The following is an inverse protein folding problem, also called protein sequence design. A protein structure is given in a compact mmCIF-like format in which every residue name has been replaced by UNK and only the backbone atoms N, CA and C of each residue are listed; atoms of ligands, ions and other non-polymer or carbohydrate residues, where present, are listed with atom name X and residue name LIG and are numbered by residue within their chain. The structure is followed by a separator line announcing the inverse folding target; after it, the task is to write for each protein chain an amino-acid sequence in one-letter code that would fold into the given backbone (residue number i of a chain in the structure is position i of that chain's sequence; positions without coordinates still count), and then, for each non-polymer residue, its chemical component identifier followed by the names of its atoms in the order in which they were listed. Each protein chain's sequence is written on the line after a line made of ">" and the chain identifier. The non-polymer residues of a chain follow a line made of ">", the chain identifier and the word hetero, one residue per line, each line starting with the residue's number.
data_IF_582059168808
#
_entry.id   IF_582059168808
#
_cell.length_a   1.000
_cell.length_b   1.000
_cell.length_c   1.000
_cell.angle_alpha   90.00
_cell.angle_beta   90.00
_cell.angle_gamma   90.00
#
_symmetry.space_group_name_H-M   'P 1'
#
loop_
_entity.id
_entity.type
_entity.pdbx_description
1 polymer ?
#
# COMPACT_ATOMS: atom_id res chain seq x y z
N UNK A 1 9.57 -15.64 -22.92
CA UNK A 1 10.55 -15.94 -23.55
C UNK A 1 11.19 -16.97 -22.31
N UNK A 2 10.99 -17.63 -21.54
CA UNK A 2 11.36 -18.86 -20.52
C UNK A 2 12.16 -18.12 -18.82
N UNK A 3 12.51 -17.15 -18.78
CA UNK A 3 13.29 -16.52 -17.90
C UNK A 3 12.51 -17.69 -16.61
N UNK A 4 13.44 -18.07 -15.65
CA UNK A 4 12.80 -18.11 -14.12
C UNK A 4 12.39 -16.71 -13.89
N UNK A 5 13.79 -15.91 -13.82
CA UNK A 5 13.29 -15.00 -12.66
C UNK A 5 13.94 -13.47 -13.40
N UNK A 6 13.18 -13.11 -13.22
CA UNK A 6 13.26 -11.20 -13.47
C UNK A 6 13.51 -10.43 -12.21
N UNK A 7 14.53 -9.76 -12.20
CA UNK A 7 15.16 -8.82 -10.58
C UNK A 7 15.02 -7.09 -11.30
N UNK A 8 13.85 -6.49 -10.49
CA UNK A 8 13.42 -5.38 -10.42
C UNK A 8 14.27 -4.67 -9.32
N UNK A 9 15.04 -3.48 -10.39
CA UNK A 9 16.16 -2.65 -9.49
C UNK A 9 16.01 -1.52 -9.36
N UNK A 10 15.38 -0.78 -8.54
CA UNK A 10 14.63 0.33 -8.06
C UNK A 10 13.68 1.04 -7.04
N UNK A 11 12.56 2.09 -7.73
CA UNK A 11 11.94 2.13 -6.48
C UNK A 11 10.85 1.64 -6.47
N UNK A 12 9.69 1.62 -5.74
CA UNK A 12 8.58 1.25 -5.70
C UNK A 12 7.71 1.30 -7.23
N UNK A 13 7.71 2.39 -7.71
CA UNK A 13 7.25 2.53 -9.57
C UNK A 13 8.33 1.28 -10.47
N UNK A 14 9.34 1.07 -10.19
CA UNK A 14 9.74 0.08 -10.91
C UNK A 14 9.27 -1.23 -10.62
N UNK A 15 9.30 -1.50 -8.90
CA UNK A 15 9.10 -2.94 -8.56
C UNK A 15 7.32 -2.98 -9.22
N UNK A 16 6.42 -2.04 -8.97
CA UNK A 16 5.23 -2.25 -9.72
C UNK A 16 5.42 -2.39 -11.10
N UNK A 17 6.11 -1.50 -12.16
CA UNK A 17 6.02 -2.19 -13.20
C UNK A 17 6.40 -3.23 -13.94
N UNK A 18 8.02 -4.00 -12.82
CA UNK A 18 7.98 -5.19 -13.27
C UNK A 18 7.19 -6.06 -12.77
N UNK A 19 6.40 -6.16 -11.49
CA UNK A 19 5.35 -7.03 -10.87
C UNK A 19 4.14 -7.03 -11.66
N UNK A 20 3.73 -6.25 -12.83
CA UNK A 20 2.95 -5.98 -13.52
C UNK A 20 2.77 -6.58 -15.01
N UNK A 21 4.41 -6.69 -14.88
CA UNK A 21 5.01 -7.25 -16.37
C UNK A 21 5.13 -9.27 -16.05
N UNK A 22 5.26 -9.60 -15.23
CA UNK A 22 5.62 -11.42 -14.79
C UNK A 22 3.92 -11.42 -14.05
N UNK A 23 3.11 -11.12 -13.04
CA UNK A 23 2.33 -11.55 -12.53
C UNK A 23 1.44 -12.61 -13.65
N UNK A 24 0.54 -13.53 -13.33
CA UNK A 24 0.02 -14.51 -13.54
C UNK A 24 0.85 -15.30 -14.60
N UNK A 25 2.14 -15.38 -14.63
CA UNK A 25 3.26 -16.21 -15.34
C UNK A 25 3.81 -16.72 -14.18
N UNK A 26 4.71 -17.71 -14.88
CA UNK A 26 5.65 -18.40 -13.90
C UNK A 26 7.24 -17.98 -14.19
N UNK A 27 7.03 -16.82 -14.05
CA UNK A 27 8.71 -15.82 -14.35
C UNK A 27 8.59 -15.66 -12.35
N UNK A 28 9.59 -16.02 -11.68
CA UNK A 28 9.50 -15.38 -10.17
C UNK A 28 9.79 -13.91 -10.56
N UNK A 29 9.82 -12.94 -9.75
CA UNK A 29 10.52 -11.79 -9.46
C UNK A 29 11.25 -11.63 -8.04
N UNK A 30 12.28 -11.24 -8.36
CA UNK A 30 13.16 -11.17 -7.59
C UNK A 30 13.55 -9.09 -7.22
N UNK A 31 13.86 -8.44 -6.13
CA UNK A 31 14.00 -7.15 -5.57
C UNK A 31 15.25 -6.86 -5.19
N UNK A 32 15.93 -5.99 -6.18
CA UNK A 32 16.85 -5.00 -5.10
C UNK A 32 16.50 -3.14 -5.07
N UNK A 33 15.87 -3.32 -3.61
CA UNK A 33 15.61 -1.75 -3.71
C UNK A 33 16.65 -0.63 -3.71
N UNK A 34 16.39 0.19 -4.69
CA UNK A 34 17.06 1.48 -4.50
C UNK A 34 16.06 2.68 -4.76
N UNK A 35 15.70 2.75 -4.04
CA UNK A 35 14.40 4.09 -3.99
C UNK A 35 14.16 4.36 -3.04
N UNK A 36 13.44 5.43 -2.32
CA UNK A 36 13.39 6.11 -1.08
C UNK A 36 12.31 5.69 -0.16
N UNK A 37 11.13 5.22 -0.49
CA UNK A 37 10.13 4.10 0.00
C UNK A 37 10.48 2.90 0.56
N UNK A 38 10.49 2.39 -0.71
CA UNK A 38 10.69 0.96 -0.78
C UNK A 38 9.89 0.33 0.09
N UNK A 39 8.30 0.27 0.31
CA UNK A 39 7.33 -0.32 0.77
C UNK A 39 7.02 -1.98 0.85
N UNK A 40 6.57 -1.85 -0.19
CA UNK A 40 6.83 -3.48 -0.85
C UNK A 40 8.19 -4.83 -0.50
N UNK A 41 9.41 -4.03 -0.93
CA UNK A 41 10.17 -4.53 -0.59
C UNK A 41 10.47 -4.75 0.57
N UNK A 42 10.31 -3.57 1.49
CA UNK A 42 10.60 -3.46 3.40
C UNK A 42 9.64 -4.66 3.92
N UNK A 43 8.37 -4.69 3.13
CA UNK A 43 7.11 -5.71 3.60
C UNK A 43 7.38 -6.93 3.59
N UNK A 44 8.15 -7.51 2.26
CA UNK A 44 9.23 -8.56 2.50
C UNK A 44 10.24 -9.15 3.20
N UNK A 45 10.42 -7.86 3.81
CA UNK A 45 11.81 -8.06 4.54
C UNK A 45 13.41 -7.73 3.82
N UNK A 46 13.08 -7.79 2.44
CA UNK A 46 14.22 -7.39 1.32
C UNK A 46 15.26 -6.21 2.53
N UNK A 47 16.32 -6.84 2.63
CA UNK A 47 17.47 -5.60 3.06
C UNK A 47 17.34 -4.04 2.12
N UNK A 48 17.00 -2.92 1.94
CA UNK A 48 17.59 -1.82 1.83
C UNK A 48 18.81 -1.44 0.88
N UNK A 49 20.14 -2.24 1.89
CA UNK A 49 21.28 -2.43 1.49
C UNK A 49 21.90 -3.20 0.29
N UNK A 50 22.00 -2.24 -0.67
CA UNK A 50 22.42 -3.37 -2.15
C UNK A 50 22.68 -4.54 -2.13
N UNK A 51 23.94 -4.40 -1.27
CA UNK A 51 24.91 -5.21 -1.49
C UNK A 51 23.90 -6.70 -0.79
N UNK A 52 23.30 -6.25 0.56
CA UNK A 52 22.81 -7.67 1.03
C UNK A 52 21.65 -7.39 0.66
N UNK A 53 20.72 -6.70 -0.34
CA UNK A 53 19.60 -7.52 -1.28
C UNK A 53 20.22 -8.35 -2.45
N UNK A 54 21.05 -7.97 -3.33
CA UNK A 54 21.89 -9.30 -3.92
C UNK A 54 22.57 -9.83 -3.36
N UNK A 55 22.81 -10.13 -2.33
CA UNK A 55 23.33 -11.55 -1.91
C UNK A 55 21.89 -12.14 -0.89
N UNK A 56 21.20 -11.84 -0.71
CA UNK A 56 19.76 -12.72 -0.41
C UNK A 56 19.10 -13.28 -2.01
N UNK A 57 19.39 -12.98 -2.75
CA UNK A 57 18.84 -13.42 -4.01
C UNK A 57 19.43 -14.80 -4.13
N UNK A 58 21.02 -14.99 -3.61
CA UNK A 58 21.71 -16.70 -3.85
C UNK A 58 21.12 -17.66 -3.16
N UNK A 59 20.03 -16.82 -2.12
CA UNK A 59 19.79 -17.75 -0.66
C UNK A 59 17.99 -17.58 -0.48
N UNK A 60 17.42 -16.93 -2.32
CA UNK A 60 15.90 -17.04 -1.89
C UNK A 60 15.40 -18.23 -2.38
N UNK A 61 14.30 -18.71 -1.89
CA UNK A 61 13.22 -19.61 -2.62
C UNK A 61 12.06 -18.26 -3.19
N UNK A 62 10.95 -19.12 -3.61
CA UNK A 62 9.92 -18.83 -4.47
C UNK A 62 9.01 -18.96 -3.97
N UNK A 63 8.16 -17.83 -3.36
CA UNK A 63 7.19 -17.95 -2.77
C UNK A 63 5.69 -17.46 -3.50
N UNK A 64 4.52 -18.29 -3.74
CA UNK A 64 3.51 -17.71 -4.57
C UNK A 64 2.71 -16.37 -3.49
N UNK A 65 2.82 -15.14 -4.25
CA UNK A 65 2.05 -13.96 -3.42
C UNK A 65 0.70 -13.38 -4.28
N UNK A 66 -0.07 -12.85 -3.64
CA UNK A 66 -1.11 -12.29 -3.86
C UNK A 66 -1.02 -10.67 -4.01
N UNK A 67 -1.70 -10.15 -4.94
CA UNK A 67 -2.48 -8.67 -5.10
C UNK A 67 -3.77 -9.04 -5.59
N UNK A 68 -3.72 -7.38 -5.24
CA UNK A 68 -4.73 -6.61 -5.43
C UNK A 68 -5.07 -5.84 -6.78
N UNK A 69 -6.71 -5.75 -7.36
CA UNK A 69 -7.15 -4.90 -8.36
C UNK A 69 -7.95 -3.69 -7.76
N UNK A 70 -7.79 -2.68 -8.00
CA UNK A 70 -8.71 -1.69 -8.20
C UNK A 70 -9.65 -1.77 -9.68
N UNK A 71 -11.15 -1.53 -10.00
CA UNK A 71 -11.42 -2.06 -10.97
C UNK A 71 -10.17 -2.69 -12.10
N UNK A 72 -9.74 -1.91 -12.94
CA UNK A 72 -8.92 -2.99 -14.05
C UNK A 72 -7.81 -2.79 -13.53
N UNK A 73 -7.33 -1.99 -12.49
CA UNK A 73 -5.68 -1.39 -12.35
C UNK A 73 -5.43 -2.07 -11.36
N UNK A 74 -3.91 -3.29 -11.15
CA UNK A 74 -3.39 -3.96 -9.96
C UNK A 74 -2.70 -2.97 -8.89
N UNK A 75 -2.65 -3.47 -8.09
CA UNK A 75 -1.68 -3.17 -6.79
C UNK A 75 -1.06 -4.15 -6.02
N UNK A 76 0.16 -4.07 -5.57
CA UNK A 76 0.96 -5.30 -5.19
C UNK A 76 0.95 -4.89 -3.95
N UNK A 77 1.26 -4.05 -3.50
CA UNK A 77 1.31 -2.71 -1.87
C UNK A 77 -0.25 -2.55 -1.67
N UNK A 78 -0.22 -1.31 -1.32
CA UNK A 78 -1.45 -0.31 -1.16
C UNK A 78 -1.76 0.56 -1.92
N UNK A 79 -3.52 0.51 -1.77
CA UNK A 79 -4.21 1.44 -2.76
C UNK A 79 -4.91 2.32 -1.50
N UNK A 80 -5.28 4.00 -1.57
CA UNK A 80 -5.87 4.44 -0.58
C UNK A 80 -6.44 5.82 -1.16
N UNK A 81 -7.41 6.67 -0.27
CA UNK A 81 -8.30 7.31 -1.05
C UNK A 81 -8.16 8.30 0.19
N UNK A 82 -8.61 9.48 0.32
CA UNK A 82 -9.30 10.72 1.67
C UNK A 82 -7.38 11.17 1.37
N UNK A 83 -6.95 11.04 2.77
CA UNK A 83 -5.47 12.23 2.68
C UNK A 83 -4.56 11.57 2.26
N UNK A 84 -4.69 10.51 2.24
CA UNK A 84 -3.76 9.12 1.62
C UNK A 84 -3.50 9.42 0.09
N UNK A 85 -4.45 9.38 -1.05
CA UNK A 85 -4.19 10.14 -1.97
C UNK A 85 -3.48 11.64 -1.96
N UNK A 86 -3.99 12.46 -1.15
CA UNK A 86 -3.71 13.76 -1.07
C UNK A 86 -1.95 13.75 -0.75
N UNK A 87 -1.72 12.72 0.22
CA UNK A 87 0.03 12.78 0.71
C UNK A 87 0.91 11.95 -0.92
N UNK A 88 0.22 11.11 -1.55
CA UNK A 88 0.53 10.59 -2.47
C UNK A 88 0.60 12.06 -3.61
N UNK A 89 0.02 12.15 -3.64
CA UNK A 89 -0.29 13.35 -5.20
C UNK A 89 1.29 14.81 -4.96
N UNK A 90 0.90 14.73 -3.23
CA UNK A 90 2.37 16.33 -3.39
C UNK A 90 3.53 15.09 -3.22
N UNK A 91 3.87 14.10 -2.91
CA UNK A 91 5.30 13.04 -3.20
C UNK A 91 5.44 13.00 -4.24
N UNK A 92 4.51 12.61 -5.55
CA UNK A 92 4.75 12.21 -7.04
C UNK A 92 4.97 13.82 -7.60
N UNK A 93 4.31 15.01 -7.37
CA UNK A 93 4.61 15.95 -8.08
C UNK A 93 5.72 16.66 -7.46
N UNK A 94 6.36 16.16 -6.18
CA UNK A 94 7.15 16.87 -5.40
C UNK A 94 8.19 18.21 -5.74
N UNK A 95 7.75 18.97 -5.93
CA UNK A 95 8.20 20.77 -6.32
C UNK A 95 9.16 21.24 -5.21
N UNK A 96 8.92 20.27 -4.12
CA UNK A 96 9.48 20.82 -2.63
C UNK A 96 11.07 20.72 -2.93
N UNK A 97 12.06 21.36 -2.75
CA UNK A 97 13.41 21.40 -2.61
C UNK A 97 13.27 21.14 -0.76
N UNK A 98 13.54 19.83 -0.21
CA UNK A 98 13.69 19.74 0.57
C UNK A 98 12.60 19.18 1.49
N UNK A 99 12.87 17.95 2.01
CA UNK A 99 12.09 16.75 2.75
C UNK A 99 10.96 17.88 4.24
N UNK A 100 11.74 18.83 4.39
CA UNK A 100 10.92 19.44 5.55
C UNK A 100 10.01 20.19 5.23
N UNK A 101 9.86 21.30 3.61
CA UNK A 101 8.83 21.68 2.85
C UNK A 101 7.63 20.87 2.89
N UNK A 102 8.22 19.57 2.12
CA UNK A 102 7.29 18.43 2.28
C UNK A 102 6.62 18.37 3.32
N UNK A 103 7.02 17.50 4.62
CA UNK A 103 6.48 17.67 6.30
C UNK A 103 5.89 19.03 6.43
N UNK A 104 6.05 20.15 6.29
CA UNK A 104 5.38 21.14 6.79
C UNK A 104 4.09 21.40 5.50
N UNK A 105 4.17 21.21 4.58
CA UNK A 105 3.01 21.30 3.55
C UNK A 105 2.23 20.36 3.74
N UNK A 106 2.19 18.90 4.54
CA UNK A 106 1.48 17.90 4.75
C UNK A 106 0.47 17.86 6.19
N UNK A 107 1.51 18.48 7.25
CA UNK A 107 1.55 18.67 8.20
C UNK A 107 0.13 20.44 8.41
N UNK A 108 0.38 21.10 7.44
CA UNK A 108 -0.99 21.90 7.04
C UNK A 108 -1.92 21.53 6.58
N UNK A 109 -2.09 20.56 5.45
CA UNK A 109 -3.20 19.75 4.93
C UNK A 109 -3.94 18.86 5.52
N UNK A 110 -2.86 18.22 6.88
CA UNK A 110 -4.04 17.71 8.01
C UNK A 110 -4.71 18.47 8.51
N UNK A 111 -4.26 19.85 8.76
CA UNK A 111 -4.92 20.85 9.12
C UNK A 111 -6.50 20.49 9.05
N UNK A 112 -6.22 21.24 7.29
CA UNK A 112 -7.36 21.95 6.61
C UNK A 112 -8.26 20.40 5.62
N UNK A 113 -7.71 19.47 6.12
CA UNK A 113 -8.30 17.91 5.34
C UNK A 113 -9.79 17.84 5.96
N UNK A 114 -10.73 17.64 4.82
CA UNK A 114 -12.06 17.32 5.79
C UNK A 114 -12.44 15.69 5.20
N UNK A 115 -12.82 14.91 6.22
CA UNK A 115 -13.13 13.87 6.01
C UNK A 115 -14.17 13.46 4.79
N UNK A 116 -14.27 12.56 4.04
CA UNK A 116 -15.28 12.53 3.10
C UNK A 116 -15.99 11.29 3.86
N UNK A 117 -17.34 10.96 3.28
CA UNK A 117 -18.23 9.90 3.15
C UNK A 117 -18.38 8.63 2.40
N UNK A 118 -18.17 7.55 2.92
CA UNK A 118 -17.56 6.59 1.64
C UNK A 118 -18.96 4.91 2.22
N UNK A 119 -19.55 4.65 1.44
CA UNK A 119 -20.33 3.08 1.55
C UNK A 119 -19.30 2.34 1.24
N UNK A 120 -19.46 1.48 1.75
CA UNK A 120 -18.35 -0.15 1.79
C UNK A 120 -19.33 -1.15 1.44
N UNK A 121 -19.52 -1.86 0.64
CA UNK A 121 -20.28 -3.25 0.53
C UNK A 121 -19.34 -4.30 -0.58
N UNK A 122 -19.95 -5.40 0.36
CA UNK A 122 -18.98 -6.39 0.50
C UNK A 122 -19.87 -7.88 0.90
N UNK A 123 -19.12 -8.79 1.08
CA UNK A 123 -19.75 -9.71 2.03
C UNK A 123 -19.42 -9.81 2.98
N UNK A 124 -20.37 -9.76 3.86
CA UNK A 124 -20.75 -9.33 5.44
C UNK A 124 -20.78 -7.80 5.66
N UNK A 125 -20.38 -6.89 4.90
CA UNK A 125 -19.85 -5.80 4.66
C UNK A 125 -21.25 -4.80 3.61
N UNK A 126 -21.59 -4.06 4.77
CA UNK A 126 -22.60 -2.83 3.93
C UNK A 126 -22.65 -1.77 5.54
N UNK A 127 -21.74 -0.60 5.35
CA UNK A 127 -21.34 0.15 6.24
C UNK A 127 -21.34 1.81 5.53
N UNK A 128 -21.81 2.48 5.76
CA UNK A 128 -21.72 3.70 5.36
C UNK A 128 -20.63 4.88 6.76
N UNK A 129 -19.40 5.01 6.09
CA UNK A 129 -18.56 5.82 7.13
C UNK A 129 -17.97 6.89 6.38
N UNK A 130 -17.48 7.95 7.24
CA UNK A 130 -16.71 9.17 7.16
C UNK A 130 -15.58 9.35 7.72
N UNK A 131 -14.87 8.90 6.58
CA UNK A 131 -13.34 8.62 7.36
C UNK A 131 -12.04 9.76 6.80
N UNK A 132 -11.27 9.81 7.66
CA UNK A 132 -10.16 11.07 7.20
C UNK A 132 -9.49 10.35 5.81
N UNK A 133 -9.25 8.94 6.30
CA UNK A 133 -8.72 8.40 4.57
C UNK A 133 -8.92 6.66 4.89
N UNK A 134 -8.71 6.34 3.98
CA UNK A 134 -8.83 4.58 3.62
C UNK A 134 -8.29 4.55 2.75
N UNK A 135 -7.14 2.94 3.35
CA UNK A 135 -5.90 2.20 2.52
C UNK A 135 -6.50 0.51 2.52
N UNK A 136 -6.40 0.21 1.14
CA UNK A 136 -6.82 -1.33 1.01
C UNK A 136 -5.22 -1.72 0.90
N UNK A 137 -4.65 -2.49 1.45
CA UNK A 137 -3.28 -3.23 2.09
C UNK A 137 -3.73 -4.86 1.23
N UNK A 138 -2.76 -5.03 0.40
CA UNK A 138 -2.25 -6.20 0.47
C UNK A 138 -0.92 -6.50 1.03
N UNK A 139 -0.16 -5.28 1.07
CA UNK A 139 0.95 -5.08 1.83
C UNK A 139 0.56 -4.32 3.24
N UNK A 140 1.40 -4.61 4.46
CA UNK A 140 0.98 -3.36 5.22
C UNK A 140 1.83 -2.54 5.56
N UNK A 141 2.14 -2.00 4.75
CA UNK A 141 3.10 -0.81 5.00
C UNK A 141 3.44 0.41 3.70
N UNK A 142 3.44 1.57 3.92
CA UNK A 142 3.23 2.19 2.87
C UNK A 142 4.62 2.99 2.36
N UNK A 143 5.81 2.80 3.42
CA UNK A 143 7.25 2.58 2.60
C UNK A 143 7.68 3.01 4.27
N UNK A 144 9.13 3.57 4.40
CA UNK A 144 10.04 3.93 5.71
C UNK A 144 9.97 3.21 7.20
N UNK A 145 9.36 2.54 7.24
CA UNK A 145 8.53 1.78 7.89
C UNK A 145 7.43 2.02 8.65
N UNK A 146 6.77 2.77 8.23
CA UNK A 146 5.19 3.34 8.50
C UNK A 146 4.34 2.18 7.84
N UNK A 147 3.42 1.62 9.14
CA UNK A 147 2.78 0.26 8.51
C UNK A 147 1.51 0.48 9.37
N UNK A 148 0.63 0.67 8.21
CA UNK A 148 -0.89 1.25 7.86
C UNK A 148 -1.77 0.12 8.31
N UNK A 149 -1.38 -1.48 7.85
CA UNK A 149 -2.27 -2.30 8.01
C UNK A 149 -1.16 -3.63 8.65
N UNK A 150 -0.47 -3.42 9.93
CA UNK A 150 0.37 -4.09 10.32
C UNK A 150 0.50 -6.08 10.44
N UNK A 151 -0.76 -6.44 10.05
CA UNK A 151 -1.92 -7.63 10.27
C UNK A 151 -1.69 -8.07 8.52
N UNK A 152 -1.50 -7.57 7.88
CA UNK A 152 -1.86 -7.68 6.31
C UNK A 152 -0.72 -8.76 5.76
N UNK A 153 -0.77 -9.70 5.36
CA UNK A 153 -0.37 -10.99 4.54
C UNK A 153 -1.12 -10.95 3.06
N UNK A 154 0.13 -11.04 2.09
CA UNK A 154 0.39 -11.20 0.85
C UNK A 154 0.12 -12.61 0.54
N UNK A 155 -0.22 -13.38 1.37
CA UNK A 155 -0.37 -14.92 0.83
C UNK A 155 -1.73 -15.35 1.83
N UNK A 156 -3.04 -14.77 1.92
CA UNK A 156 -3.95 -15.05 2.95
C UNK A 156 -5.14 -14.92 2.36
N UNK A 157 -5.16 -14.31 0.68
CA UNK A 157 -5.86 -14.39 0.04
C UNK A 157 -7.17 -13.47 0.36
N UNK A 158 -6.70 -12.42 1.38
CA UNK A 158 -7.46 -11.18 2.36
C UNK A 158 -6.87 -9.81 2.06
N UNK A 159 -7.61 -8.72 1.60
CA UNK A 159 -7.19 -7.44 2.00
C UNK A 159 -7.53 -7.13 3.33
N UNK A 160 -6.49 -5.95 4.04
CA UNK A 160 -6.54 -5.29 4.83
C UNK A 160 -7.39 -3.90 4.16
N UNK A 161 -8.90 -3.17 5.21
CA UNK A 161 -9.08 -2.14 4.93
C UNK A 161 -9.25 -1.29 6.11
N UNK A 162 -7.67 -0.40 6.13
CA UNK A 162 -7.80 0.48 6.93
C UNK A 162 -8.46 1.71 7.41
N UNK A 163 -9.50 1.86 7.81
CA UNK A 163 -10.27 2.91 7.87
C UNK A 163 -9.87 4.28 9.07
N UNK A 164 -9.37 5.31 8.71
CA UNK A 164 -9.09 6.14 9.76
C UNK A 164 -10.03 6.78 9.70
N UNK A 165 -10.90 7.48 10.58
CA UNK A 165 -11.72 7.91 11.57
C UNK A 165 -11.30 9.61 11.73
N UNK A 166 -12.47 10.88 12.05
CA UNK A 166 -11.66 12.06 12.14
C UNK A 166 -11.25 11.71 13.55
N UNK A 167 -10.25 12.55 13.50
CA UNK A 167 -9.24 12.21 15.11
C UNK A 167 -9.41 13.64 15.11
N UNK A 168 -9.00 14.11 16.96
CA UNK A 168 -9.19 15.69 16.92
C UNK A 168 -7.17 15.97 16.98
N UNK A 169 -7.12 16.75 16.70
CA UNK A 169 -5.12 17.19 16.05
C UNK A 169 -4.33 16.51 17.28
N UNK A 170 -4.96 17.14 18.58
CA UNK A 170 -4.19 16.04 19.53
C UNK A 170 -3.35 14.70 19.51
N UNK A 171 -4.50 14.21 19.11
CA UNK A 171 -4.13 12.27 18.92
C UNK A 171 -2.91 12.26 17.63
N UNK A 172 -3.40 13.27 16.66
CA UNK A 172 -1.82 13.17 15.06
C UNK A 172 -0.72 12.77 15.98
N UNK A 173 -0.02 12.87 17.10
CA UNK A 173 1.49 12.31 17.41
C UNK A 173 1.18 11.08 17.44
N UNK A 174 0.31 10.50 18.18
CA UNK A 174 0.26 9.05 18.65
C UNK A 174 -0.60 8.47 17.22
N UNK A 175 -1.03 8.84 17.16
CA UNK A 175 -1.47 7.86 15.60
C UNK A 175 -0.24 8.10 14.49
N UNK A 176 0.52 8.75 14.52
CA UNK A 176 1.79 8.82 13.40
C UNK A 176 2.89 8.01 14.01
N UNK A 177 2.93 8.07 15.71
CA UNK A 177 4.08 6.73 16.05
C UNK A 177 3.34 5.48 16.06
N UNK A 178 2.00 4.97 16.40
CA UNK A 178 1.61 3.91 16.48
C UNK A 178 1.56 3.66 14.65
N UNK A 179 1.72 4.20 14.16
CA UNK A 179 2.07 3.40 12.60
C UNK A 179 3.73 2.76 12.65
N UNK A 180 4.51 3.38 13.18
CA UNK A 180 6.04 3.16 13.14
C UNK A 180 6.20 1.48 14.30
N UNK A 181 5.28 1.89 15.44
CA UNK A 181 5.43 0.87 16.44
C UNK A 181 4.25 -0.36 16.01
N UNK A 182 3.49 -0.25 15.18
CA UNK A 182 2.83 -1.52 14.17
C UNK A 182 1.69 -1.71 15.02
N UNK A 183 1.26 -0.76 15.76
CA UNK A 183 0.35 -0.74 16.95
C UNK A 183 -0.83 0.53 16.11
N UNK A 184 -0.70 0.41 14.74
CA UNK A 184 -2.15 1.41 14.07
C UNK A 184 -3.26 0.66 14.28
N UNK A 185 -3.50 -0.63 13.97
CA UNK A 185 -4.76 -1.21 14.43
C UNK A 185 -5.37 -1.37 15.28
N UNK A 186 -4.78 -1.12 16.55
CA UNK A 186 -5.63 -0.90 18.28
C UNK A 186 -5.24 0.78 18.36
N UNK A 187 -5.76 1.53 17.32
CA UNK A 187 -5.50 2.55 17.68
C UNK A 187 -7.30 3.41 17.80
N UNK A 188 -7.75 4.24 18.70
CA UNK A 188 -9.02 4.07 18.69
C UNK A 188 -10.21 4.90 17.40
N UNK A 189 -8.79 5.45 16.75
CA UNK A 189 -9.81 6.07 15.20
C UNK A 189 -9.25 5.16 14.09
N UNK A 190 -8.71 4.07 14.23
CA UNK A 190 -8.53 3.11 13.45
C UNK A 190 -9.18 1.91 13.80
N UNK A 191 -9.96 1.28 12.30
CA UNK A 191 -11.33 -0.05 11.89
C UNK A 191 -10.25 -0.51 11.06
N UNK A 192 -10.25 -1.51 11.26
CA UNK A 192 -9.76 -2.35 10.14
C UNK A 192 -10.22 -3.57 10.06
N UNK A 193 -10.79 -3.85 8.95
CA UNK A 193 -11.95 -4.74 8.09
C UNK A 193 -10.98 -5.68 7.29
N UNK A 194 -11.28 -7.35 7.22
CA UNK A 194 -10.56 -7.88 6.28
C UNK A 194 -11.39 -8.86 5.28
N UNK A 195 -11.06 -8.68 3.80
CA UNK A 195 -12.25 -9.49 2.81
C UNK A 195 -11.27 -9.15 1.94
N UNK A 196 -12.18 -10.39 1.00
CA UNK A 196 -11.52 -11.11 -0.39
C UNK A 196 -12.08 -9.47 -1.39
N UNK A 197 -13.25 -9.01 -1.53
CA UNK A 197 -13.35 -8.18 -2.16
C UNK A 197 -14.73 -7.29 -1.39
N UNK A 198 -14.16 -6.32 -2.12
CA UNK A 198 -14.91 -4.79 -1.71
C UNK A 198 -15.72 -3.77 -2.36
N UNK A 199 -16.70 -3.55 -2.68
CA UNK A 199 -17.32 -2.00 -3.81
C UNK A 199 -17.09 -0.84 -2.65
N UNK A 200 -16.47 0.36 -3.29
CA UNK A 200 -16.38 1.42 -2.32
C UNK A 200 -17.33 2.70 -3.28
N UNK A 201 -17.81 3.02 -2.93
CA UNK A 201 -18.85 4.23 -3.02
C UNK A 201 -18.53 5.17 -2.75
N UNK A 202 -18.13 6.30 -3.54
CA UNK A 202 -17.90 7.75 -3.14
C UNK A 202 -19.01 8.78 -4.02
N UNK A 203 -19.03 10.00 -3.09
CA UNK A 203 -20.28 11.21 -3.89
C UNK A 203 -19.79 11.38 -5.50
N UNK A 204 -18.04 11.70 -5.57
CA UNK A 204 -18.14 11.99 -6.88
C UNK A 204 -16.82 10.77 -7.16
N UNK A 205 -15.79 11.40 -8.52
CA UNK A 205 -15.08 10.49 -9.04
C UNK A 205 -14.42 11.63 -8.43
N UNK A 206 -13.07 10.96 -8.27
CA UNK A 206 -11.88 11.71 -7.38
C UNK A 206 -10.36 11.04 -7.06
N UNK A 207 -9.52 11.83 -6.21
CA UNK A 207 -8.08 10.80 -6.62
C UNK A 207 -8.03 9.91 -5.39
N UNK A 208 -6.92 9.00 -6.00
CA UNK A 208 -6.69 7.63 -5.47
C UNK A 208 -5.26 7.62 -5.65
N UNK A 209 -4.30 6.68 -4.56
CA UNK A 209 -2.63 6.58 -5.10
C UNK A 209 -3.46 4.78 -5.40
N UNK A 210 -2.47 4.26 -6.17
CA UNK A 210 -2.11 2.61 -6.10
C UNK A 210 -0.85 2.41 -6.51
N UNK A 211 -0.23 1.83 -5.12
CA UNK A 211 1.22 2.17 -4.90
C UNK A 211 2.03 2.84 -4.82
N UNK A 212 1.85 3.96 -4.17
CA UNK A 212 2.09 5.74 -4.34
C UNK A 212 1.49 6.16 -5.31
N UNK A 213 1.36 6.15 -6.59
CA UNK A 213 1.08 6.66 -7.88
C UNK A 213 -0.23 7.28 -7.89
N UNK A 214 -0.21 8.82 -7.80
CA UNK A 214 -1.68 9.00 -7.97
C UNK A 214 -2.36 9.32 -9.34
N UNK A 215 -3.78 9.03 -9.28
CA UNK A 215 -4.82 8.46 -10.29
C UNK A 215 -5.65 8.79 -9.72
N UNK A 216 -6.55 9.83 -10.92
CA UNK A 216 -8.14 10.27 -10.42
C UNK A 216 -9.05 8.46 -11.01
N UNK A 217 -9.91 8.37 -10.13
CA UNK A 217 -10.65 6.98 -10.14
C UNK A 217 -12.38 7.41 -10.28
N UNK A 218 -12.79 6.86 -10.55
CA UNK A 218 -14.27 6.89 -10.63
C UNK A 218 -14.78 7.17 -9.47
N UNK A 219 -16.46 7.19 -9.28
CA UNK A 219 -17.49 6.98 -7.97
C UNK A 219 -17.49 5.73 -7.35
N UNK A 220 -17.50 4.85 -8.46
CA UNK A 220 -17.10 3.17 -7.61
C UNK A 220 -16.03 2.47 -8.46
N UNK A 221 -15.43 1.98 -7.08
CA UNK A 221 -14.49 1.53 -6.86
C UNK A 221 -14.30 -0.23 -6.81
N UNK A 222 -14.33 -0.66 -7.63
CA UNK A 222 -14.55 -2.35 -6.92
C UNK A 222 -12.47 -3.08 -7.12
N UNK A 223 -12.59 -3.34 -5.84
CA UNK A 223 -11.37 -4.17 -5.31
C UNK A 223 -11.49 -5.23 -4.21
N UNK A 224 -10.26 -6.07 -5.24
CA UNK A 224 -10.48 -7.27 -4.65
C UNK A 224 -8.55 -7.77 -5.43
N UNK A 225 -9.11 -9.21 -4.02
CA UNK A 225 -7.32 -9.99 -4.40
C UNK A 225 -7.47 -10.99 -5.30
N UNK A 226 -6.82 -11.11 -5.96
CA UNK A 226 -6.23 -12.43 -6.81
C UNK A 226 -5.22 -13.09 -6.19
N UNK A 227 -5.39 -14.61 -5.63
CA UNK A 227 -4.37 -15.32 -4.65
C UNK A 227 -3.58 -15.56 -5.63
N UNK A 228 -2.55 -15.97 -5.41
CA UNK A 228 -0.97 -16.54 -5.68
C UNK A 228 -0.84 -16.16 -7.28
N UNK A 229 -1.17 -14.98 -7.46
CA UNK A 229 -0.93 -14.20 -8.70
C UNK A 229 0.18 -14.24 -9.03
N UNK A 230 1.55 -13.89 -8.31
CA UNK A 230 2.80 -13.36 -8.35
C UNK A 230 3.24 -14.47 -7.94
N UNK A 231 4.73 -14.60 -7.83
CA UNK A 231 5.73 -15.55 -7.88
C UNK A 231 6.87 -14.51 -7.60
N UNK A 232 7.66 -14.48 -5.99
CA UNK A 232 8.57 -13.64 -5.28
C UNK A 232 9.36 -14.54 -5.23
N UNK A 233 10.88 -13.58 -5.02
CA UNK A 233 11.92 -14.37 -4.57
C UNK A 233 12.23 -13.72 -3.31
N UNK A 234 12.16 -14.63 -2.23
CA UNK A 234 12.74 -14.03 -0.79
C UNK A 234 13.37 -14.95 -0.12
N UNK A 235 13.82 -13.98 1.21
CA UNK A 235 15.13 -14.94 1.95
C UNK A 235 14.41 -16.55 2.38
N UNK A 236 14.93 -17.45 2.06
CA UNK A 236 14.44 -18.70 2.60
C UNK A 236 14.85 -18.30 4.56
N UNK A 237 13.83 -18.63 5.10
CA UNK A 237 13.33 -18.50 6.59
C UNK A 237 13.76 -19.85 7.16
N UNK A 238 14.51 -20.31 7.57
CA UNK A 238 15.12 -21.25 8.43
C UNK A 238 14.77 -21.59 9.84
#
# INVERSE_FOLDING_TARGET
>A
EGYYAVVAVGGDGTINEVANGVRDTDTAMGIVPNGSGNGFARHLGISTRLNRAIEMLNRSEVISADYGFVNERPFFSTCGIGFDALVAHQFATGNSRGFKTYLQNIIKDLFQYQPETYHLVGEGIDQTVTAFLITFANAGQWGYDAYIAPKASIQDGLMDIAIVSKFPMYAAPGLALSLFTKNIDEDLYVNTIRTKEVTLIREKEGPMHIDGDPVMMPKELHLRIVTDGIKLLVEKRF
#
